data_IF_964207721101
#
_entry.id   IF_964207721101
#
_cell.length_a   1.000
_cell.length_b   1.000
_cell.length_c   1.000
_cell.angle_alpha   90.00
_cell.angle_beta   90.00
_cell.angle_gamma   90.00
#
_symmetry.space_group_name_H-M   'P 1'
#
loop_
_entity.id
_entity.type
_entity.pdbx_description
1 polymer ?
#
# COMPACT_ATOMS: atom_id res chain seq x y z
N UNK A 1 25.07 32.99 70.86
CA UNK A 1 24.73 31.23 70.45
C UNK A 1 23.52 31.58 69.73
N UNK A 2 24.46 31.82 68.16
CA UNK A 2 22.90 32.07 66.98
C UNK A 2 23.25 30.92 66.26
N UNK A 3 22.91 30.83 65.33
CA UNK A 3 22.64 29.56 64.52
C UNK A 3 22.48 28.39 64.42
N UNK A 4 20.50 28.03 64.56
CA UNK A 4 20.07 26.46 64.26
C UNK A 4 18.78 27.07 63.78
N UNK A 5 18.26 27.43 62.04
CA UNK A 5 17.13 27.40 61.37
C UNK A 5 17.86 27.60 59.58
N UNK A 6 18.40 26.89 59.31
CA UNK A 6 18.84 27.08 57.17
C UNK A 6 18.74 25.80 57.18
N UNK A 7 17.64 24.82 56.67
CA UNK A 7 18.09 23.36 55.77
C UNK A 7 16.72 22.99 55.61
N UNK A 8 15.72 23.81 54.78
CA UNK A 8 14.72 23.40 54.18
C UNK A 8 14.13 24.53 53.46
N UNK A 9 14.99 24.55 52.27
CA UNK A 9 14.51 25.15 50.83
C UNK A 9 15.35 24.71 49.60
N UNK A 10 14.85 24.31 48.74
CA UNK A 10 15.15 23.71 47.44
C UNK A 10 14.96 22.47 47.00
N UNK A 11 14.09 21.77 46.84
CA UNK A 11 13.26 20.97 46.00
C UNK A 11 12.15 20.90 45.64
N UNK A 12 12.18 22.02 44.65
CA UNK A 12 10.94 21.84 43.35
C UNK A 12 11.55 22.51 42.09
N UNK A 13 10.71 21.96 41.43
CA UNK A 13 11.06 22.35 40.14
C UNK A 13 12.35 21.92 38.83
N UNK A 14 11.93 20.59 38.37
CA UNK A 14 12.29 20.04 37.48
C UNK A 14 11.73 18.55 37.11
N UNK A 15 10.03 18.89 36.41
CA UNK A 15 9.64 17.57 35.94
C UNK A 15 8.17 18.52 35.46
N UNK A 16 8.62 18.63 34.44
CA UNK A 16 7.84 19.44 33.12
C UNK A 16 8.54 19.77 31.72
N UNK A 17 9.08 18.74 31.18
CA UNK A 17 9.07 18.65 30.06
C UNK A 17 9.37 17.17 28.85
N UNK A 18 8.88 16.40 29.02
CA UNK A 18 8.63 15.06 28.49
C UNK A 18 7.59 14.72 27.77
N UNK A 19 6.85 15.58 27.19
CA UNK A 19 5.46 15.62 26.37
C UNK A 19 5.24 16.41 25.24
N UNK A 20 6.31 16.31 24.55
CA UNK A 20 6.19 16.86 22.82
C UNK A 20 6.91 15.72 21.79
N UNK A 21 6.03 14.26 21.53
CA UNK A 21 6.65 13.76 20.72
C UNK A 21 5.82 12.68 20.69
N UNK A 22 4.46 12.65 20.98
CA UNK A 22 3.73 12.02 20.10
C UNK A 22 3.57 11.94 18.82
N UNK A 23 4.87 11.68 17.54
CA UNK A 23 4.54 11.57 16.46
C UNK A 23 3.32 10.61 16.27
N UNK A 24 2.13 11.42 15.57
CA UNK A 24 0.80 10.81 14.73
C UNK A 24 1.50 9.41 14.09
N UNK A 25 0.81 8.29 14.61
CA UNK A 25 0.75 6.65 14.05
C UNK A 25 0.65 6.80 12.78
N UNK A 26 1.13 7.74 11.47
CA UNK A 26 0.91 7.36 10.28
C UNK A 26 1.54 5.74 10.19
N UNK A 27 0.14 5.26 9.69
CA UNK A 27 0.43 3.51 9.80
C UNK A 27 1.60 2.90 8.65
N UNK A 28 2.45 2.20 9.22
CA UNK A 28 3.75 2.34 8.20
C UNK A 28 3.42 0.95 7.31
N UNK A 29 4.04 1.41 6.46
CA UNK A 29 4.12 0.10 5.26
C UNK A 29 4.17 -1.44 6.34
N UNK A 30 3.18 -2.65 5.85
CA UNK A 30 3.44 -3.52 6.73
C UNK A 30 3.70 -4.65 4.93
N UNK A 31 5.00 -5.30 5.32
CA UNK A 31 5.34 -6.45 4.22
C UNK A 31 4.72 -8.01 4.56
N UNK A 32 4.07 -8.81 4.26
CA UNK A 32 4.47 -9.93 4.85
C UNK A 32 4.89 -10.94 3.01
N UNK A 33 5.52 -12.08 3.70
CA UNK A 33 6.00 -12.70 2.23
C UNK A 33 5.57 -14.16 2.95
N UNK A 34 5.25 -15.12 2.55
CA UNK A 34 4.93 -16.47 2.43
C UNK A 34 5.31 -17.20 1.74
N UNK A 35 5.72 -18.66 1.58
CA UNK A 35 6.02 -19.84 1.08
C UNK A 35 4.96 -20.80 1.05
N UNK A 36 4.35 -20.98 0.21
CA UNK A 36 3.22 -22.32 -0.28
C UNK A 36 3.54 -23.39 -0.36
N UNK A 37 2.70 -23.93 -0.47
CA UNK A 37 2.94 -25.47 -0.20
C UNK A 37 3.32 -26.10 -1.67
N UNK A 38 3.72 -25.80 -2.62
CA UNK A 38 3.79 -26.14 -4.03
C UNK A 38 5.10 -25.41 -4.63
N UNK A 39 5.85 -24.87 -3.69
CA UNK A 39 6.95 -23.84 -4.40
C UNK A 39 6.43 -22.39 -4.74
N UNK A 40 5.24 -22.07 -4.34
CA UNK A 40 4.89 -20.23 -5.41
C UNK A 40 5.40 -19.98 -4.17
N UNK A 41 5.66 -18.42 -4.15
CA UNK A 41 5.58 -17.74 -3.07
C UNK A 41 4.29 -16.16 -3.31
N UNK A 42 3.73 -15.87 -2.22
CA UNK A 42 3.08 -15.00 -1.94
C UNK A 42 3.79 -13.55 -0.76
N UNK A 43 3.61 -12.67 -1.64
CA UNK A 43 4.35 -11.06 -1.17
C UNK A 43 3.22 -10.07 -1.03
N UNK A 44 2.45 -9.37 0.17
CA UNK A 44 1.80 -8.59 -0.26
C UNK A 44 2.16 -7.20 1.15
N UNK A 45 2.56 -6.52 0.28
CA UNK A 45 2.49 -4.75 0.68
C UNK A 45 1.45 -4.04 1.11
N UNK A 46 1.23 -3.71 2.18
CA UNK A 46 -0.29 -3.12 2.50
C UNK A 46 -0.19 -1.28 3.83
N UNK A 47 -0.52 -1.05 3.30
CA UNK A 47 -0.92 0.18 4.79
C UNK A 47 -2.17 0.86 4.66
N UNK A 48 -2.74 1.00 5.95
CA UNK A 48 -3.99 1.71 6.28
C UNK A 48 -4.15 2.80 6.21
N UNK A 49 -5.44 3.42 5.85
CA UNK A 49 -5.61 4.53 5.73
C UNK A 49 -6.49 5.18 6.82
N UNK A 50 -7.22 6.12 6.50
CA UNK A 50 -8.58 6.68 7.30
C UNK A 50 -9.72 5.91 7.06
N UNK A 51 -10.06 6.12 5.95
CA UNK A 51 -11.17 5.02 4.92
C UNK A 51 -10.92 3.68 4.12
N UNK A 52 -9.63 3.65 3.62
CA UNK A 52 -9.46 2.24 2.78
C UNK A 52 -8.00 1.83 3.13
N UNK A 53 -8.02 0.06 2.77
CA UNK A 53 -6.54 -0.20 2.95
C UNK A 53 -5.86 -0.06 1.53
N UNK A 54 -4.53 0.00 1.51
CA UNK A 54 -4.11 -0.16 -0.48
C UNK A 54 -3.57 -1.65 0.30
N UNK A 55 -2.97 -2.10 -0.94
CA UNK A 55 -2.74 -3.63 -1.29
C UNK A 55 -1.38 -3.20 -2.41
N UNK A 56 -0.19 -3.90 -2.58
CA UNK A 56 0.61 -4.30 -3.71
C UNK A 56 0.91 -5.90 -3.25
N UNK A 57 -0.01 -6.99 -4.41
CA UNK A 57 0.35 -8.33 -3.75
C UNK A 57 1.03 -8.72 -4.95
N UNK A 58 1.60 -9.85 -4.69
CA UNK A 58 2.11 -11.11 -5.95
C UNK A 58 1.73 -12.13 -5.78
N UNK A 59 0.98 -13.07 -6.22
CA UNK A 59 0.83 -14.80 -6.14
C UNK A 59 0.86 -14.94 -7.19
N UNK A 60 -0.11 -16.52 -6.97
CA UNK A 60 0.21 -17.21 -8.28
C UNK A 60 -0.72 -16.62 -9.38
N UNK A 61 -1.71 -15.69 -9.33
CA UNK A 61 -2.03 -14.99 -10.08
C UNK A 61 -1.63 -13.34 -10.93
N UNK A 62 -0.21 -13.29 -10.39
CA UNK A 62 0.48 -12.49 -10.55
C UNK A 62 0.50 -10.78 -10.15
N UNK A 63 0.73 -10.21 -10.50
CA UNK A 63 1.31 -9.07 -9.64
C UNK A 63 -0.27 -7.78 -9.59
N UNK A 64 -0.50 -7.43 -8.47
CA UNK A 64 -1.83 -6.88 -8.21
C UNK A 64 -1.62 -5.59 -7.05
N UNK A 65 -2.67 -4.74 -8.14
CA UNK A 65 -2.71 -3.37 -6.80
C UNK A 65 -4.50 -3.54 -6.99
N UNK A 66 -4.50 -2.79 -5.54
CA UNK A 66 -5.95 -2.50 -5.27
C UNK A 66 -5.90 -1.67 -3.86
N UNK A 67 -7.27 -1.37 -4.05
CA UNK A 67 -7.68 -0.60 -2.64
C UNK A 67 -9.04 -1.28 -2.34
N UNK A 68 -8.90 -1.43 -0.80
CA UNK A 68 -10.25 -1.96 -0.05
C UNK A 68 -11.19 -0.67 0.78
N UNK A 69 -12.27 -0.73 0.44
CA UNK A 69 -12.94 0.07 0.74
C UNK A 69 -13.92 0.00 1.96
N UNK A 70 -14.57 0.25 2.94
CA UNK A 70 -15.16 -0.38 3.67
C UNK A 70 -16.78 -0.40 2.96
N UNK A 71 -17.89 -0.06 2.49
CA UNK A 71 -18.60 -0.08 1.76
C UNK A 71 -18.97 -1.19 1.33
N UNK A 72 -20.25 -1.73 1.34
CA UNK A 72 -20.82 -2.78 0.41
C UNK A 72 -21.38 -2.00 -0.82
N UNK A 73 -21.27 -2.38 -1.99
CA UNK A 73 -21.71 -1.80 -3.40
C UNK A 73 -22.84 -2.62 -3.76
N UNK A 74 -23.48 -4.11 -3.10
CA UNK A 74 -24.19 -5.05 -3.64
C UNK A 74 -23.52 -5.71 -4.69
N UNK A 75 -24.88 -6.04 -5.65
CA UNK A 75 -24.69 -6.56 -6.84
C UNK A 75 -24.57 -5.71 -7.70
N UNK A 76 -23.76 -4.31 -7.39
CA UNK A 76 -23.73 -3.08 -8.34
C UNK A 76 -22.41 -3.05 -9.14
N UNK A 77 -21.48 -3.93 -8.93
CA UNK A 77 -20.46 -4.06 -9.01
C UNK A 77 -19.96 -4.32 -10.65
N UNK A 78 -21.08 -4.54 -11.66
CA UNK A 78 -20.97 -4.69 -12.88
C UNK A 78 -21.57 -2.97 -13.49
N UNK A 79 -22.57 -2.72 -12.78
CA UNK A 79 -22.96 -1.29 -13.04
C UNK A 79 -21.93 -0.10 -13.18
N UNK A 80 -21.33 -0.33 -11.66
CA UNK A 80 -19.95 0.66 -11.80
C UNK A 80 -18.68 0.56 -12.57
N UNK A 81 -18.41 -1.05 -13.30
CA UNK A 81 -16.75 -0.90 -13.66
C UNK A 81 -17.71 -0.41 -15.12
N UNK A 82 -19.08 -0.48 -15.55
CA UNK A 82 -19.58 0.14 -16.66
C UNK A 82 -18.97 1.96 -16.65
N UNK A 83 -18.93 2.49 -15.26
CA UNK A 83 -18.58 3.62 -15.59
C UNK A 83 -17.22 4.29 -15.55
N UNK A 84 -16.51 2.74 -15.99
CA UNK A 84 -14.46 3.37 -15.84
C UNK A 84 -14.48 3.54 -14.60
N UNK A 85 -14.29 3.20 -13.30
CA UNK A 85 -13.47 3.65 -12.17
C UNK A 85 -12.35 3.85 -12.40
N UNK A 86 -12.14 4.40 -11.47
CA UNK A 86 -10.17 4.74 -11.38
C UNK A 86 -9.81 5.11 -9.98
N UNK A 87 -8.47 4.08 -9.41
CA UNK A 87 -7.87 4.65 -8.58
C UNK A 87 -7.07 5.98 -8.88
N UNK A 88 -7.48 7.07 -7.93
CA UNK A 88 -6.69 8.40 -8.02
C UNK A 88 -5.55 8.38 -6.96
N UNK A 89 -4.29 8.49 -6.91
CA UNK A 89 -3.02 8.75 -6.50
C UNK A 89 -2.52 10.20 -6.38
N UNK A 90 -2.39 10.91 -5.37
CA UNK A 90 -1.84 12.44 -5.61
C UNK A 90 -0.23 11.69 -4.33
N UNK A 91 0.64 12.71 -4.63
CA UNK A 91 1.97 12.28 -3.88
C UNK A 91 2.23 13.21 -3.06
N UNK A 92 2.82 13.53 -1.94
CA UNK A 92 3.06 14.94 -1.44
C UNK A 92 2.61 16.10 -1.97
N UNK A 93 0.98 16.21 -2.66
CA UNK A 93 0.61 17.27 -2.86
C UNK A 93 0.71 17.61 -4.82
N UNK A 94 0.92 16.58 -5.08
CA UNK A 94 1.32 16.71 -6.61
C UNK A 94 -0.55 16.36 -7.00
N UNK A 95 -0.47 16.81 -8.58
CA UNK A 95 -1.23 16.66 -9.97
C UNK A 95 -1.51 15.06 -9.16
N UNK A 96 -3.11 14.19 -9.03
CA UNK A 96 -3.55 12.74 -8.96
C UNK A 96 -2.87 12.35 -9.97
N UNK A 97 -2.34 11.11 -10.38
CA UNK A 97 -2.46 10.25 -11.16
C UNK A 97 -3.75 9.34 -11.50
N UNK A 98 -4.09 8.65 -12.39
CA UNK A 98 -5.05 7.85 -12.25
C UNK A 98 -4.74 6.73 -13.13
N UNK A 99 -5.36 5.54 -12.48
CA UNK A 99 -5.32 4.09 -12.72
C UNK A 99 -6.57 3.42 -12.99
N UNK A 100 -7.47 2.68 -14.10
CA UNK A 100 -8.24 1.92 -14.35
C UNK A 100 -8.33 0.97 -13.32
N UNK A 101 -9.91 0.63 -13.17
CA UNK A 101 -9.74 -0.70 -12.45
C UNK A 101 -11.15 -1.52 -12.53
N UNK A 102 -10.56 -2.42 -12.06
CA UNK A 102 -12.51 -3.21 -11.92
C UNK A 102 -12.79 -3.42 -10.13
N UNK A 103 -13.61 -2.94 -10.50
CA UNK A 103 -14.81 -3.34 -8.79
C UNK A 103 -15.08 -5.04 -8.57
N UNK A 104 -14.37 -5.89 -7.67
CA UNK A 104 -14.78 -6.83 -7.51
C UNK A 104 -15.08 -6.64 -5.72
N UNK A 105 -15.76 -8.02 -5.80
CA UNK A 105 -16.27 -8.26 -3.91
C UNK A 105 -15.37 -9.68 -3.99
N UNK A 106 -14.96 -9.19 -2.43
CA UNK A 106 -14.00 -10.32 -2.11
C UNK A 106 -15.25 -11.58 -1.05
N UNK A 107 -14.43 -12.77 -0.64
CA UNK A 107 -14.96 -13.75 -0.26
C UNK A 107 -15.78 -13.02 1.46
N UNK A 108 -15.44 -11.68 1.67
CA UNK A 108 -15.71 -11.12 3.23
C UNK A 108 -16.93 -10.13 2.75
N UNK A 109 -17.25 -10.10 1.70
CA UNK A 109 -18.43 -9.01 1.33
C UNK A 109 -17.36 -7.59 1.21
N UNK A 110 -16.52 -7.37 0.71
CA UNK A 110 -15.87 -6.04 0.86
C UNK A 110 -15.42 -6.24 -0.60
N UNK A 111 -15.39 -4.64 -1.17
CA UNK A 111 -15.19 -4.15 -2.12
C UNK A 111 -13.62 -4.21 -2.24
N UNK A 112 -13.14 -4.33 -3.42
CA UNK A 112 -11.36 -4.50 -3.98
C UNK A 112 -11.83 -3.41 -5.44
N UNK A 113 -11.46 -2.24 -5.35
CA UNK A 113 -11.06 -1.87 -6.43
C UNK A 113 -9.67 -2.01 -6.82
N UNK A 114 -9.18 -2.89 -8.09
CA UNK A 114 -8.09 -3.17 -8.52
C UNK A 114 -7.63 -3.30 -9.55
N UNK A 115 -6.82 -3.65 -10.09
CA UNK A 115 -6.26 -4.48 -11.55
C UNK A 115 -4.59 -5.39 -11.20
N UNK A 116 -4.93 -6.31 -12.14
CA UNK A 116 -3.72 -6.65 -12.06
C UNK A 116 -3.28 -6.68 -13.31
N UNK A 117 -3.34 -5.89 -14.38
CA UNK A 117 -2.54 -5.71 -15.22
C UNK A 117 -0.91 -5.14 -14.87
N UNK A 118 0.02 -5.84 -14.57
CA UNK A 118 1.67 -6.08 -14.45
C UNK A 118 1.98 -4.42 -15.05
N UNK A 119 1.78 -4.09 -16.22
CA UNK A 119 2.27 -2.88 -16.06
C UNK A 119 1.66 -1.60 -15.63
N UNK A 120 0.13 -1.76 -15.60
CA UNK A 120 -0.63 -0.76 -14.67
C UNK A 120 0.45 -0.49 -12.89
N UNK A 121 -0.03 -1.81 -12.86
CA UNK A 121 0.38 -1.68 -11.20
C UNK A 121 1.78 -1.61 -11.01
N UNK A 122 3.10 -1.65 -11.78
CA UNK A 122 4.08 -1.38 -12.30
C UNK A 122 4.61 0.01 -12.12
N UNK A 123 3.67 0.78 -12.46
CA UNK A 123 3.32 2.16 -12.76
C UNK A 123 2.76 2.89 -11.50
N UNK A 124 2.03 1.96 -10.89
CA UNK A 124 0.87 2.51 -9.78
C UNK A 124 2.17 2.52 -8.77
N UNK A 125 3.16 0.96 -8.45
CA UNK A 125 3.72 0.69 -7.59
C UNK A 125 5.13 2.05 -7.65
N UNK A 126 5.68 2.44 -8.67
CA UNK A 126 6.48 3.47 -9.07
C UNK A 126 6.28 4.94 -8.37
N UNK A 127 4.52 5.35 -8.86
CA UNK A 127 4.09 6.38 -8.18
C UNK A 127 4.12 6.19 -6.91
N UNK A 128 3.62 5.61 -5.77
CA UNK A 128 3.61 5.17 -4.71
C UNK A 128 4.69 4.95 -3.96
N UNK A 129 5.93 4.22 -4.61
CA UNK A 129 6.77 4.10 -3.76
C UNK A 129 7.76 5.75 -4.10
N UNK A 130 7.76 6.45 -4.91
CA UNK A 130 8.29 7.85 -5.40
C UNK A 130 7.66 8.69 -4.03
N UNK A 131 6.65 8.34 -3.00
CA UNK A 131 6.18 9.49 -2.23
C UNK A 131 7.62 9.60 -1.47
N UNK A 132 7.69 10.59 -0.47
CA UNK A 132 8.93 10.98 0.51
C UNK A 132 7.64 11.44 1.58
N UNK A 133 6.88 11.80 1.76
CA UNK A 133 5.88 12.29 3.36
C UNK A 133 4.37 11.95 3.50
N UNK A 134 3.53 11.53 2.34
CA UNK A 134 2.09 11.61 2.05
C UNK A 134 1.54 11.10 0.82
N UNK A 135 1.20 10.10 0.86
CA UNK A 135 0.01 9.59 -0.17
C UNK A 135 -1.16 9.83 -0.11
N UNK A 136 -1.69 10.71 -1.00
CA UNK A 136 -3.35 10.34 -1.10
C UNK A 136 -3.87 10.32 -1.64
N UNK A 137 -4.91 8.47 -1.73
CA UNK A 137 -5.33 8.10 -2.53
C UNK A 137 -6.63 8.05 -2.53
N UNK A 138 -7.89 7.68 -3.54
CA UNK A 138 -9.28 6.93 -3.49
C UNK A 138 -9.52 6.65 -5.07
N UNK A 139 -10.97 6.53 -4.82
CA UNK A 139 -11.94 6.39 -6.28
C UNK A 139 -12.01 7.60 -6.53
N UNK A 140 -12.20 7.53 -8.31
CA UNK A 140 -12.82 8.48 -8.89
C UNK A 140 -13.39 7.55 -9.96
N UNK A 141 -15.09 7.85 -10.19
CA UNK A 141 -15.79 7.62 -10.98
C UNK A 141 -16.76 8.78 -11.66
N UNK A 142 -17.05 9.38 -12.69
CA UNK A 142 -18.14 10.06 -13.20
C UNK A 142 -17.58 11.87 -12.24
N UNK A 143 -16.41 11.83 -12.56
CA UNK A 143 -15.85 13.40 -12.14
C UNK A 143 -15.76 13.20 -10.55
N UNK A 144 -16.41 12.29 -9.50
CA UNK A 144 -16.31 12.03 -8.21
C UNK A 144 -15.49 11.71 -7.50
N UNK A 145 -14.96 11.98 -6.26
CA UNK A 145 -14.10 11.50 -5.55
C UNK A 145 -14.69 10.65 -4.21
N UNK A 146 -14.21 9.53 -4.16
CA UNK A 146 -15.00 8.31 -3.41
C UNK A 146 -13.34 7.74 -2.15
N UNK A 147 -13.76 8.02 -0.80
CA UNK A 147 -13.04 7.02 -0.44
C UNK A 147 -11.37 7.52 -0.16
N UNK A 148 -11.38 8.76 -0.03
CA UNK A 148 -10.32 9.35 -0.29
C UNK A 148 -9.31 9.29 1.35
N UNK A 149 -8.34 8.54 0.86
CA UNK A 149 -7.57 7.94 2.45
C UNK A 149 -5.89 8.79 2.25
N UNK A 150 -5.25 9.25 3.14
CA UNK A 150 -3.98 9.55 4.03
C UNK A 150 -3.14 8.21 4.15
N UNK A 151 -2.32 8.02 3.62
CA UNK A 151 -1.20 7.30 3.99
C UNK A 151 -0.02 7.78 3.84
N UNK A 152 1.12 7.23 5.08
CA UNK A 152 2.38 7.39 5.32
C UNK A 152 2.82 6.90 4.17
N UNK A 153 4.04 7.75 3.38
CA UNK A 153 5.13 7.36 2.63
C UNK A 153 5.97 6.40 3.69
N UNK A 154 5.99 6.18 5.00
CA UNK A 154 7.67 5.83 5.38
C UNK A 154 7.13 4.03 5.01
N UNK A 155 8.00 3.63 4.84
CA UNK A 155 8.71 2.21 4.22
C UNK A 155 7.52 1.76 3.19
N UNK A 156 7.30 2.81 2.19
CA UNK A 156 6.58 2.12 0.77
C UNK A 156 7.58 1.53 -0.14
N UNK A 157 8.78 2.43 -0.17
CA UNK A 157 9.19 2.04 -1.72
C UNK A 157 9.80 0.61 -1.08
N UNK A 158 9.98 0.20 0.15
CA UNK A 158 11.41 -0.89 0.43
C UNK A 158 9.93 -2.11 0.21
N UNK A 159 8.65 -2.14 1.25
CA UNK A 159 8.14 -2.58 1.02
C UNK A 159 7.43 -3.14 0.13
N UNK A 160 6.70 -2.16 -0.76
CA UNK A 160 6.40 -2.01 -2.54
C UNK A 160 7.41 -2.97 -3.27
N UNK A 161 8.93 -2.72 -3.16
CA UNK A 161 9.83 -3.17 -3.83
C UNK A 161 9.89 -4.44 -3.70
N UNK A 162 9.81 -4.88 -2.07
CA UNK A 162 9.61 -6.17 -2.34
C UNK A 162 8.74 -7.39 -2.69
N UNK A 163 7.54 -6.68 -2.77
CA UNK A 163 6.32 -7.42 -3.45
C UNK A 163 7.29 -7.82 -5.10
N UNK A 164 7.60 -6.31 -5.87
CA UNK A 164 8.03 -6.33 -7.21
C UNK A 164 8.88 -7.52 -7.17
N UNK A 165 10.04 -7.31 -6.57
CA UNK A 165 11.11 -8.31 -6.36
C UNK A 165 10.77 -10.01 -6.38
N UNK A 166 9.91 -10.38 -5.49
CA UNK A 166 9.23 -11.55 -5.18
C UNK A 166 8.38 -12.13 -6.61
N UNK A 167 7.79 -11.28 -7.19
CA UNK A 167 7.28 -10.97 -8.70
C UNK A 167 7.86 -11.75 -9.29
N UNK A 168 9.08 -11.07 -9.56
CA UNK A 168 10.00 -11.58 -10.76
C UNK A 168 10.88 -12.83 -10.34
N UNK A 169 11.31 -12.50 -8.99
CA UNK A 169 11.78 -14.29 -8.87
C UNK A 169 10.97 -15.34 -9.14
N UNK A 170 9.58 -15.31 -9.16
CA UNK A 170 8.18 -16.65 -9.20
C UNK A 170 8.08 -16.37 -10.86
N UNK A 171 8.27 -15.14 -11.77
CA UNK A 171 8.11 -15.57 -13.46
C UNK A 171 9.59 -16.15 -13.67
N UNK A 172 10.09 -17.06 -13.28
CA UNK A 172 11.25 -17.65 -13.52
C UNK A 172 11.51 -17.77 -15.04
N UNK A 173 12.64 -18.26 -15.22
CA UNK A 173 13.42 -17.77 -16.65
C UNK A 173 12.77 -19.67 -17.15
N UNK A 174 11.98 -19.31 -18.01
CA UNK A 174 11.58 -20.79 -19.22
C UNK A 174 10.47 -19.98 -20.46
N UNK A 175 10.83 -19.28 -20.77
CA UNK A 175 10.28 -19.79 -22.00
C UNK A 175 11.15 -19.35 -23.40
N UNK A 176 12.86 -19.32 -23.52
CA UNK A 176 13.51 -19.16 -24.75
C UNK A 176 14.56 -20.35 -24.57
N UNK A 177 14.10 -21.67 -24.25
CA UNK A 177 15.37 -22.38 -24.64
C UNK A 177 14.24 -23.87 -25.69
N UNK A 178 13.78 -23.28 -26.71
CA UNK A 178 13.10 -24.54 -27.49
C UNK A 178 13.31 -23.60 -29.04
N UNK A 179 14.84 -23.46 -29.58
CA UNK A 179 14.63 -22.90 -30.39
C UNK A 179 15.96 -23.57 -30.69
N UNK A 180 16.39 -24.14 -31.84
CA UNK A 180 17.76 -25.01 -32.77
C UNK A 180 18.47 -25.96 -31.58
N UNK A 181 17.82 -27.32 -32.44
CA UNK A 181 18.81 -28.38 -32.60
C UNK A 181 18.55 -28.57 -34.35
N UNK A 182 19.69 -28.13 -34.81
CA UNK A 182 20.08 -28.67 -36.19
C UNK A 182 20.65 -29.65 -36.09
N UNK A 183 19.94 -30.86 -36.57
CA UNK A 183 20.85 -31.97 -36.54
C UNK A 183 20.65 -32.51 -38.26
N UNK A 184 21.33 -31.96 -39.28
CA UNK A 184 21.77 -32.43 -40.40
C UNK A 184 22.45 -33.56 -40.18
N UNK A 185 22.09 -34.94 -40.69
CA UNK A 185 23.00 -35.80 -41.41
C UNK A 185 22.00 -36.75 -42.15
#
# INVERSE_FOLDING_TARGET
MAYRKAFLALASLSAIASMAGASSAAAEWIFKKEDKAFGEKEAVAMSIGDSSIVFFRCNSDGLQFSLATPEDWGDSSDTINKLGPQIIVSIDGAAPVRFDIQISENQAHKILAGTDDAETVRRAAGVVASAKKRIDIGLEFLGKRYHASKLSAAGATKKIQAVLDTCAQQAGPNEENEKESPDSK
#
